data_IF_191772523724
#
_entry.id   IF_191772523724
#
_cell.length_a   1.000
_cell.length_b   1.000
_cell.length_c   1.000
_cell.angle_alpha   90.00
_cell.angle_beta   90.00
_cell.angle_gamma   90.00
#
_symmetry.space_group_name_H-M   'P 1'
#
loop_
_entity.id
_entity.type
_entity.pdbx_description
1 polymer ?
#
# COMPACT_ATOMS: atom_id res chain seq x y z
N UNK A 1 22.87 60.99 7.68
CA UNK A 1 23.14 59.82 8.87
C UNK A 1 23.99 58.95 7.82
N UNK A 2 25.39 58.57 7.83
CA UNK A 2 25.83 58.08 7.11
C UNK A 2 25.74 56.61 7.60
N UNK A 3 25.82 55.83 6.61
CA UNK A 3 25.78 54.07 6.19
C UNK A 3 26.35 53.37 6.88
N UNK A 4 25.99 53.20 8.29
CA UNK A 4 26.57 51.70 9.13
C UNK A 4 26.78 50.93 7.92
N UNK A 5 27.60 50.29 7.40
CA UNK A 5 28.11 49.12 6.90
C UNK A 5 26.98 48.01 7.51
N UNK A 6 26.63 47.35 6.51
CA UNK A 6 25.66 46.34 6.84
C UNK A 6 26.83 45.10 8.09
N UNK A 7 27.45 45.10 7.82
CA UNK A 7 28.91 44.63 8.64
C UNK A 7 29.29 45.17 9.90
N UNK A 8 29.00 46.32 10.15
CA UNK A 8 28.98 47.07 11.25
C UNK A 8 28.16 47.10 11.97
N UNK A 9 26.77 47.37 11.41
CA UNK A 9 25.50 47.26 11.80
C UNK A 9 25.72 45.38 12.80
N UNK A 10 26.08 44.28 11.88
CA UNK A 10 26.17 43.50 12.95
C UNK A 10 26.90 43.26 13.67
N UNK A 11 28.02 43.85 14.03
CA UNK A 11 29.29 43.99 14.67
C UNK A 11 28.72 44.38 15.95
N UNK A 12 27.90 45.41 15.71
CA UNK A 12 26.86 45.91 16.81
C UNK A 12 25.93 45.19 17.40
N UNK A 13 25.18 44.11 16.52
CA UNK A 13 24.25 43.24 17.51
C UNK A 13 24.67 42.61 18.39
N UNK A 14 25.87 42.14 17.62
CA UNK A 14 27.12 40.64 18.55
C UNK A 14 27.21 41.26 19.60
N UNK A 15 27.14 42.67 19.98
CA UNK A 15 28.15 43.16 21.24
C UNK A 15 26.89 43.49 22.29
N UNK A 16 25.58 44.21 21.58
CA UNK A 16 24.43 44.44 22.21
C UNK A 16 23.64 43.43 23.10
N UNK A 17 22.95 44.12 24.31
CA UNK A 17 22.04 43.37 24.78
C UNK A 17 20.31 44.08 24.93
N UNK A 18 19.65 43.23 24.96
CA UNK A 18 18.46 43.59 25.26
C UNK A 18 17.88 44.65 24.57
N UNK A 19 17.07 45.53 25.12
CA UNK A 19 16.77 46.99 24.32
C UNK A 19 17.45 47.29 22.73
N UNK A 20 18.98 47.44 23.60
CA UNK A 20 19.74 48.01 21.94
C UNK A 20 19.82 47.05 21.16
N UNK A 21 19.75 46.01 21.01
CA UNK A 21 19.76 44.49 20.71
C UNK A 21 18.58 44.52 19.13
N UNK A 22 17.68 44.57 19.93
CA UNK A 22 15.85 45.11 19.27
C UNK A 22 15.91 46.48 18.45
N UNK A 23 16.65 47.45 18.86
CA UNK A 23 16.50 48.57 17.89
C UNK A 23 17.49 48.34 16.68
N UNK A 24 19.01 47.61 16.86
CA UNK A 24 19.96 47.66 15.95
C UNK A 24 19.13 46.46 14.96
N UNK A 25 18.45 45.46 15.52
CA UNK A 25 17.30 44.57 14.65
C UNK A 25 16.37 45.62 13.68
N UNK A 26 15.62 46.56 14.71
CA UNK A 26 14.89 47.09 13.47
C UNK A 26 15.65 48.16 12.60
N UNK A 27 16.76 48.86 13.06
CA UNK A 27 17.93 49.39 11.82
C UNK A 27 18.07 48.44 10.78
N UNK A 28 18.29 47.25 10.96
CA UNK A 28 18.57 45.85 10.05
C UNK A 28 17.30 45.65 9.31
N UNK A 29 16.42 45.89 9.65
CA UNK A 29 15.22 45.36 8.99
C UNK A 29 14.74 46.58 7.88
N UNK A 30 15.03 48.12 8.67
CA UNK A 30 14.88 49.34 7.79
C UNK A 30 15.76 49.25 6.89
N UNK A 31 16.99 48.80 6.81
CA UNK A 31 17.54 48.59 5.76
C UNK A 31 17.71 47.44 4.38
N UNK A 32 17.23 45.84 5.12
CA UNK A 32 16.66 45.53 4.16
C UNK A 32 15.64 46.11 3.41
N UNK A 33 14.55 46.72 3.76
CA UNK A 33 13.56 47.19 3.07
C UNK A 33 13.99 48.19 2.32
N UNK A 34 15.12 48.91 2.90
CA UNK A 34 15.53 50.19 1.94
C UNK A 34 16.19 49.83 0.42
N UNK A 35 16.90 48.62 0.75
CA UNK A 35 17.62 48.04 -0.47
C UNK A 35 16.67 47.46 -1.46
N UNK A 36 15.25 46.96 -0.78
CA UNK A 36 14.44 45.99 -2.03
C UNK A 36 13.80 47.02 -2.33
N UNK A 37 13.34 48.39 -1.60
CA UNK A 37 12.59 49.55 -2.74
C UNK A 37 13.91 50.19 -3.81
N UNK A 38 15.36 50.31 -3.77
CA UNK A 38 16.04 50.90 -4.56
C UNK A 38 16.34 49.80 -5.43
N UNK A 39 16.48 48.57 -5.04
CA UNK A 39 16.92 47.19 -6.27
C UNK A 39 16.36 46.17 -6.23
N UNK A 40 15.12 46.03 -5.69
CA UNK A 40 14.31 44.38 -6.05
C UNK A 40 15.20 43.31 -5.02
N UNK A 41 15.94 43.31 -4.22
CA UNK A 41 17.05 42.71 -3.79
C UNK A 41 16.93 43.29 -2.27
N UNK A 42 16.95 42.23 -1.20
CA UNK A 42 17.58 41.72 0.22
C UNK A 42 19.32 42.33 0.23
N UNK A 43 19.72 42.16 1.12
CA UNK A 43 20.65 42.71 1.86
C UNK A 43 21.37 41.96 1.31
N UNK A 44 22.78 41.93 1.09
CA UNK A 44 23.85 40.93 0.66
C UNK A 44 24.65 40.66 1.60
N UNK A 45 24.76 39.47 2.05
CA UNK A 45 25.46 38.60 2.75
C UNK A 45 26.42 37.80 2.54
N UNK A 46 26.50 37.28 1.58
CA UNK A 46 27.20 36.34 0.64
C UNK A 46 28.65 36.47 1.46
N UNK A 47 29.01 35.28 2.21
CA UNK A 47 30.19 34.61 3.37
C UNK A 47 30.38 35.62 4.42
N UNK A 48 28.90 35.38 5.02
CA UNK A 48 29.10 36.48 6.11
C UNK A 48 29.31 35.40 6.87
N UNK A 49 30.08 35.95 8.24
CA UNK A 49 29.62 35.52 9.37
C UNK A 49 28.50 35.97 10.43
N UNK A 50 27.46 34.94 10.63
CA UNK A 50 26.18 34.84 11.19
C UNK A 50 26.52 34.32 12.60
N UNK A 51 28.07 33.75 13.24
CA UNK A 51 27.80 32.69 13.80
C UNK A 51 27.62 33.43 15.48
N UNK A 52 26.25 32.44 16.18
CA UNK A 52 26.12 32.77 17.33
C UNK A 52 25.16 34.39 17.99
N UNK A 53 24.87 35.19 16.45
CA UNK A 53 24.00 36.17 16.46
C UNK A 53 22.47 35.91 16.83
N UNK A 54 21.98 36.89 17.21
CA UNK A 54 20.90 36.67 17.67
C UNK A 54 20.29 38.02 17.01
N UNK A 55 19.45 37.11 15.90
CA UNK A 55 18.83 38.01 14.84
C UNK A 55 17.14 37.24 14.95
N UNK A 56 16.16 37.38 16.68
CA UNK A 56 15.11 37.15 16.24
C UNK A 56 14.30 38.21 16.09
N UNK A 57 12.93 37.82 14.59
CA UNK A 57 12.60 38.73 14.53
C UNK A 57 12.52 38.98 13.30
N UNK A 58 13.84 39.74 13.34
CA UNK A 58 14.56 40.09 11.90
C UNK A 58 13.78 40.09 11.06
N UNK A 59 13.91 41.30 9.90
CA UNK A 59 13.56 41.15 8.21
C UNK A 59 15.08 41.12 7.41
N UNK A 60 14.96 39.70 6.83
CA UNK A 60 15.94 39.56 5.41
C UNK A 60 15.77 38.81 4.36
N UNK A 61 13.82 39.41 4.50
CA UNK A 61 13.52 38.63 2.97
C UNK A 61 14.51 39.03 1.71
N UNK A 62 14.47 38.38 0.94
CA UNK A 62 14.72 38.81 -0.73
C UNK A 62 16.33 38.83 -0.55
N UNK A 63 17.46 38.60 1.10
CA UNK A 63 18.24 38.91 1.00
C UNK A 63 19.10 37.40 0.11
N UNK A 64 20.83 37.96 0.26
CA UNK A 64 22.12 36.48 -0.55
C UNK A 64 22.40 36.28 0.72
N UNK A 65 22.15 34.89 1.28
CA UNK A 65 23.14 34.43 2.51
C UNK A 65 24.08 33.17 1.78
N UNK A 66 24.41 33.34 0.51
CA UNK A 66 25.20 32.10 0.00
C UNK A 66 26.37 31.74 0.72
N UNK A 67 27.16 30.83 1.20
CA UNK A 67 28.02 30.63 1.75
C UNK A 67 28.22 31.73 2.91
N UNK A 68 27.35 31.26 3.52
CA UNK A 68 27.19 32.65 5.01
C UNK A 68 27.32 31.41 5.95
N UNK A 69 27.90 31.81 7.13
CA UNK A 69 27.75 31.03 8.38
C UNK A 69 27.18 31.63 9.38
N UNK A 70 26.45 30.40 9.50
CA UNK A 70 24.83 30.32 10.39
C UNK A 70 25.28 29.79 11.35
N UNK A 71 25.84 29.23 12.33
CA UNK A 71 26.63 28.17 13.48
C UNK A 71 25.90 28.98 15.03
N UNK A 72 24.82 27.94 15.44
CA UNK A 72 24.23 28.57 16.47
C UNK A 72 23.57 30.13 16.19
N UNK A 73 23.50 30.41 15.40
CA UNK A 73 22.27 31.80 14.93
C UNK A 73 20.74 31.64 15.36
N UNK A 74 20.29 32.44 15.70
CA UNK A 74 19.12 32.42 16.68
C UNK A 74 18.38 33.22 15.60
N UNK A 75 17.47 32.94 14.66
CA UNK A 75 16.96 33.73 13.67
C UNK A 75 14.97 32.90 14.13
N UNK A 76 14.15 32.92 14.97
CA UNK A 76 13.41 32.58 15.25
C UNK A 76 12.34 33.54 15.20
N UNK A 77 11.45 33.41 14.37
CA UNK A 77 10.44 34.36 14.04
C UNK A 77 10.74 35.38 12.84
N UNK A 78 11.96 35.19 12.38
CA UNK A 78 12.92 35.88 11.43
C UNK A 78 12.05 35.72 9.77
N UNK A 79 11.65 36.97 9.32
CA UNK A 79 10.99 36.69 7.72
C UNK A 79 12.27 36.88 6.96
N UNK A 80 12.66 35.20 6.26
CA UNK A 80 13.40 35.79 5.33
C UNK A 80 12.87 34.38 4.25
N UNK A 81 11.80 35.24 3.79
CA UNK A 81 11.15 35.13 2.34
C UNK A 81 11.89 35.61 1.21
N UNK A 82 11.89 34.31 0.13
CA UNK A 82 12.21 34.41 -0.82
C UNK A 82 14.31 34.79 -0.85
N UNK A 83 14.35 33.94 0.38
CA UNK A 83 15.82 34.61 0.71
C UNK A 83 16.80 33.56 -0.15
N UNK A 84 17.82 33.97 -0.61
CA UNK A 84 19.05 33.31 -1.37
C UNK A 84 20.05 32.20 -0.57
N UNK A 85 20.06 31.06 -0.36
CA UNK A 85 20.92 30.49 0.77
C UNK A 85 21.50 28.92 -0.23
N UNK A 86 22.84 29.79 -0.64
CA UNK A 86 23.64 28.11 -1.52
C UNK A 86 24.87 27.43 -0.33
N UNK A 87 24.30 26.82 0.02
CA UNK A 87 25.68 25.78 0.55
C UNK A 87 26.12 27.26 1.65
N UNK A 88 24.84 27.46 3.01
CA UNK A 88 25.42 27.93 4.21
C UNK A 88 25.95 27.06 5.01
N UNK A 89 26.74 27.27 6.33
CA UNK A 89 27.06 26.62 7.29
C UNK A 89 25.65 26.78 7.88
N UNK A 90 25.20 25.50 8.29
CA UNK A 90 24.12 25.07 9.28
C UNK A 90 24.18 24.92 10.19
N UNK A 91 24.60 24.77 11.07
CA UNK A 91 24.70 23.75 12.80
C UNK A 91 23.99 24.73 14.02
N UNK A 92 23.11 23.91 14.58
CA UNK A 92 23.02 24.30 15.70
C UNK A 92 21.62 26.01 15.49
N UNK A 93 21.47 25.76 14.41
CA UNK A 93 20.51 27.25 13.95
C UNK A 93 19.18 27.26 14.57
N UNK A 94 18.66 28.05 15.19
CA UNK A 94 17.47 28.27 15.43
C UNK A 94 16.81 29.22 14.31
N UNK A 95 15.72 28.16 13.66
CA UNK A 95 14.85 29.03 12.50
C UNK A 95 13.39 28.57 12.79
N UNK A 96 12.80 28.65 14.49
CA UNK A 96 11.46 28.01 14.76
C UNK A 96 10.41 28.99 14.39
N UNK A 97 9.49 28.94 14.06
CA UNK A 97 8.05 29.48 13.46
C UNK A 97 9.14 30.90 12.57
N UNK A 98 10.32 30.90 11.98
CA UNK A 98 10.39 31.41 10.85
C UNK A 98 9.69 31.14 9.56
N UNK A 99 9.73 32.61 8.70
CA UNK A 99 9.19 32.30 7.15
C UNK A 99 10.49 32.17 6.17
N UNK A 100 10.18 31.29 5.20
CA UNK A 100 11.60 30.99 4.18
C UNK A 100 10.35 30.98 2.69
N UNK A 101 9.38 31.59 2.68
CA UNK A 101 8.74 31.17 1.32
C UNK A 101 8.78 31.63 0.54
N UNK A 102 8.94 30.42 -0.79
CA UNK A 102 9.70 30.66 -1.75
C UNK A 102 10.84 30.65 -2.08
N UNK A 103 11.63 30.40 -0.65
CA UNK A 103 13.21 30.78 -0.36
C UNK A 103 14.10 29.53 -1.85
N UNK A 104 14.95 30.04 -2.22
CA UNK A 104 16.07 29.34 -2.66
C UNK A 104 16.85 28.45 -2.27
N UNK A 105 17.16 27.31 -1.59
CA UNK A 105 17.96 26.73 -0.34
C UNK A 105 18.79 25.97 -1.10
N UNK A 106 18.97 25.65 -2.59
CA UNK A 106 19.93 24.35 -3.05
C UNK A 106 21.05 24.36 -2.53
N UNK A 107 21.23 22.92 -1.83
CA UNK A 107 22.53 22.42 -1.49
C UNK A 107 22.48 22.77 0.16
N UNK A 108 21.95 23.06 0.48
CA UNK A 108 21.57 23.71 2.15
C UNK A 108 22.27 22.00 3.03
N UNK A 109 23.15 22.35 3.94
CA UNK A 109 23.42 21.06 4.64
C UNK A 109 23.15 21.88 5.92
N UNK A 110 21.56 21.38 6.75
CA UNK A 110 21.45 21.79 8.31
C UNK A 110 21.50 20.63 8.68
N UNK A 111 22.46 20.75 10.07
CA UNK A 111 22.51 19.66 10.69
C UNK A 111 22.28 20.58 12.28
N UNK A 112 21.65 19.65 13.27
CA UNK A 112 20.81 19.93 14.56
C UNK A 112 20.61 20.96 14.62
N UNK A 113 19.94 21.25 13.53
CA UNK A 113 19.06 22.89 13.67
C UNK A 113 17.66 22.51 14.00
N UNK A 114 17.23 23.55 14.43
CA UNK A 114 15.79 23.56 14.89
C UNK A 114 15.09 24.64 13.63
N UNK A 115 13.93 24.18 12.81
CA UNK A 115 12.61 24.56 11.99
C UNK A 115 11.10 24.18 12.36
N UNK A 116 11.12 24.20 13.71
CA UNK A 116 9.78 23.71 14.43
C UNK A 116 8.96 25.12 14.31
N UNK A 117 7.68 24.40 13.39
CA UNK A 117 6.78 25.53 13.12
C UNK A 117 6.76 26.55 12.18
N UNK A 118 8.36 26.21 11.11
CA UNK A 118 9.05 27.12 9.89
C UNK A 118 8.04 26.73 8.97
N UNK A 119 7.69 28.33 8.31
CA UNK A 119 7.11 27.85 6.75
C UNK A 119 8.19 28.23 5.79
N UNK A 120 8.42 26.77 5.26
CA UNK A 120 9.34 26.65 3.88
C UNK A 120 8.35 26.29 2.82
N UNK A 121 6.91 26.97 2.46
CA UNK A 121 6.29 26.34 1.33
C UNK A 121 6.69 27.34 0.21
N UNK A 122 6.31 26.98 -1.06
CA UNK A 122 6.57 27.49 -2.20
C UNK A 122 7.86 27.05 -2.38
N UNK A 123 9.45 26.86 -1.92
CA UNK A 123 10.31 26.41 -1.83
C UNK A 123 10.83 26.52 -3.74
N UNK A 124 11.59 27.21 -4.46
CA UNK A 124 11.78 27.09 -5.24
C UNK A 124 12.71 25.98 -5.77
N UNK A 125 13.73 26.15 -5.18
CA UNK A 125 14.46 25.09 -5.20
C UNK A 125 15.05 24.45 -3.91
N UNK A 126 14.97 23.80 -3.71
CA UNK A 126 15.76 22.59 -2.32
C UNK A 126 16.50 21.63 -2.88
N UNK A 127 16.84 21.00 -4.09
CA UNK A 127 16.90 19.54 -4.49
C UNK A 127 18.83 19.43 -3.95
N UNK A 128 18.88 18.70 -3.56
CA UNK A 128 20.25 17.97 -2.75
C UNK A 128 20.40 18.65 -1.45
N UNK A 129 18.98 19.05 -0.63
CA UNK A 129 19.38 19.99 0.63
C UNK A 129 19.34 18.48 1.49
N UNK A 130 20.44 18.51 2.24
CA UNK A 130 20.58 17.88 3.47
C UNK A 130 19.57 18.10 4.78
N UNK A 131 18.85 17.65 5.51
CA UNK A 131 18.55 17.76 7.06
C UNK A 131 19.30 15.93 7.52
N UNK A 132 20.08 17.15 8.54
CA UNK A 132 20.42 15.64 9.79
C UNK A 132 20.43 16.32 10.90
N UNK A 133 19.73 15.38 11.99
CA UNK A 133 19.06 15.51 13.21
C UNK A 133 18.72 16.90 13.54
N UNK A 134 17.75 17.16 12.41
CA UNK A 134 17.20 18.64 12.64
C UNK A 134 15.62 18.50 13.24
N UNK A 135 15.18 19.18 14.17
CA UNK A 135 13.74 19.36 14.62
C UNK A 135 13.13 20.29 13.51
N UNK A 136 12.00 19.53 12.76
CA UNK A 136 11.24 20.12 11.83
C UNK A 136 9.47 19.78 12.16
N UNK A 137 9.11 19.93 13.75
CA UNK A 137 7.34 19.15 14.19
C UNK A 137 6.31 20.86 13.58
N UNK A 138 5.49 20.27 13.10
CA UNK A 138 4.70 21.45 12.35
C UNK A 138 5.62 22.16 11.07
N UNK A 139 6.40 21.53 10.68
CA UNK A 139 7.00 22.39 9.23
C UNK A 139 5.98 22.80 8.37
N UNK A 140 5.63 23.45 7.39
CA UNK A 140 4.99 23.70 5.98
C UNK A 140 6.10 23.75 4.97
N UNK A 141 6.22 22.77 4.44
CA UNK A 141 6.87 22.67 3.33
C UNK A 141 5.83 22.00 1.70
N UNK A 142 4.65 23.41 1.54
CA UNK A 142 3.41 22.84 0.68
C UNK A 142 4.14 23.66 -0.52
N UNK A 143 3.94 22.49 -2.01
CA UNK A 143 4.26 23.15 -2.92
C UNK A 143 5.74 23.29 -3.60
N UNK A 144 6.73 22.84 -1.71
CA UNK A 144 7.65 22.75 -2.48
C UNK A 144 8.34 21.91 -3.30
N UNK A 145 10.02 22.52 -3.91
CA UNK A 145 10.60 22.00 -4.77
C UNK A 145 11.63 21.04 -4.34
N UNK A 146 11.28 19.71 -3.48
CA UNK A 146 12.07 19.42 -2.60
C UNK A 146 13.03 17.60 -3.40
N UNK A 147 13.08 17.99 -4.85
CA UNK A 147 13.43 16.61 -5.16
C UNK A 147 15.26 16.30 -4.99
N UNK A 148 15.02 15.03 -4.89
CA UNK A 148 16.70 14.25 -4.25
C UNK A 148 17.21 15.38 -3.06
N UNK A 149 16.05 15.72 -2.25
CA UNK A 149 16.49 16.12 -1.07
C UNK A 149 16.53 14.74 0.53
N UNK A 150 17.15 15.16 1.16
CA UNK A 150 17.51 13.78 1.49
C UNK A 150 16.99 14.55 3.59
N UNK A 151 16.12 13.91 4.21
CA UNK A 151 16.27 14.02 5.94
C UNK A 151 16.87 12.67 6.32
N UNK A 152 17.85 12.90 7.24
CA UNK A 152 17.97 12.05 7.47
C UNK A 152 17.66 12.32 9.99
N UNK A 153 17.55 11.11 10.64
CA UNK A 153 17.17 11.26 11.79
C UNK A 153 16.53 12.99 11.88
N UNK A 154 15.70 13.31 11.54
CA UNK A 154 14.79 14.45 11.58
C UNK A 154 13.42 14.32 12.16
N UNK A 155 13.31 14.98 13.03
CA UNK A 155 11.46 14.33 13.51
C UNK A 155 10.59 15.88 12.95
N UNK A 156 9.97 15.35 11.65
CA UNK A 156 8.75 15.94 10.64
C UNK A 156 6.99 15.78 11.34
N UNK A 157 7.13 15.33 12.90
CA UNK A 157 5.65 15.44 12.67
C UNK A 157 5.12 16.11 12.75
N UNK A 158 3.16 15.75 12.62
CA UNK A 158 2.68 17.31 12.20
C UNK A 158 2.83 17.82 10.83
N UNK A 159 4.34 17.60 10.18
CA UNK A 159 4.26 18.65 9.08
C UNK A 159 2.94 18.94 7.88
N UNK A 160 3.17 19.57 7.35
CA UNK A 160 2.76 19.85 5.93
C UNK A 160 3.32 19.26 4.79
N UNK A 161 3.72 18.40 3.71
CA UNK A 161 4.26 18.38 2.38
C UNK A 161 3.21 18.17 1.45
N UNK A 162 2.30 19.08 1.50
CA UNK A 162 1.18 18.56 0.47
C UNK A 162 1.47 19.28 -0.67
N UNK A 163 1.10 18.70 -1.54
CA UNK A 163 1.69 18.95 -3.45
C UNK A 163 2.95 20.04 -3.63
N UNK A 164 4.17 18.86 -2.60
CA UNK A 164 5.67 19.16 -2.89
C UNK A 164 6.01 18.53 -3.86
N UNK A 165 7.21 18.41 -4.41
CA UNK A 165 7.92 17.50 -5.29
C UNK A 165 8.94 16.86 -4.33
N UNK A 166 8.91 15.83 -4.17
CA UNK A 166 9.86 14.65 -3.78
C UNK A 166 10.42 13.97 -4.62
N UNK A 167 10.48 14.18 -5.69
CA UNK A 167 11.29 12.67 -6.82
C UNK A 167 12.62 12.67 -6.08
N UNK A 168 12.52 11.24 -6.01
CA UNK A 168 13.84 10.53 -5.75
C UNK A 168 14.90 11.13 -4.54
N UNK A 169 13.35 11.43 -3.66
CA UNK A 169 14.20 12.13 -2.02
C UNK A 169 14.36 10.67 -1.31
N UNK A 170 15.34 10.76 -0.16
CA UNK A 170 15.02 9.87 0.50
C UNK A 170 14.70 10.15 2.20
N UNK A 171 14.17 9.78 2.74
CA UNK A 171 13.33 9.86 4.32
C UNK A 171 14.24 8.43 5.62
N UNK A 172 15.15 8.66 5.79
CA UNK A 172 15.41 7.73 6.87
C UNK A 172 15.86 8.14 7.92
N UNK A 173 15.42 6.92 9.03
CA UNK A 173 15.57 6.79 10.75
C UNK A 173 14.91 8.68 11.11
N UNK A 174 13.42 8.75 10.47
CA UNK A 174 12.80 10.20 10.91
C UNK A 174 11.38 9.49 11.80
N UNK A 175 11.05 11.17 12.10
CA UNK A 175 9.26 10.39 12.83
C UNK A 175 8.78 11.52 11.52
N UNK A 176 7.06 10.67 11.16
CA UNK A 176 6.82 11.69 10.17
C UNK A 176 4.75 11.54 10.95
N UNK A 177 5.10 11.28 11.74
CA UNK A 177 3.65 11.22 12.51
C UNK A 177 2.74 12.20 12.40
N UNK A 178 1.90 11.59 11.94
CA UNK A 178 0.64 12.82 11.32
C UNK A 178 1.19 13.55 10.46
N UNK A 179 2.07 13.74 9.93
CA UNK A 179 2.45 14.31 8.43
C UNK A 179 1.33 13.99 7.20
N UNK A 180 1.17 15.14 6.26
CA UNK A 180 0.70 15.45 5.39
C UNK A 180 1.35 15.52 3.97
N UNK A 181 1.42 14.24 2.85
CA UNK A 181 1.70 14.49 1.62
C UNK A 181 0.61 14.70 0.83
N UNK A 182 0.04 15.42 1.09
CA UNK A 182 -1.57 14.87 0.37
C UNK A 182 -1.32 15.82 -1.16
N UNK A 183 -1.41 15.03 -2.08
CA UNK A 183 -1.24 15.00 -3.27
C UNK A 183 0.49 15.64 -4.02
N UNK A 184 1.27 15.47 -3.13
CA UNK A 184 2.58 15.18 -3.06
C UNK A 184 2.97 14.14 -4.36
N UNK A 185 4.12 15.10 -4.65
CA UNK A 185 4.53 14.36 -6.15
C UNK A 185 5.95 13.52 -5.23
N UNK A 186 5.68 11.93 -5.54
CA UNK A 186 6.41 10.87 -4.54
C UNK A 186 7.17 10.11 -5.63
N UNK A 187 7.64 10.21 -7.15
CA UNK A 187 8.44 9.62 -7.91
C UNK A 187 9.78 9.35 -6.97
N UNK A 188 9.87 7.47 -7.10
CA UNK A 188 10.95 7.33 -6.49
C UNK A 188 11.18 7.62 -4.97
N UNK A 189 10.61 7.96 -4.50
CA UNK A 189 10.66 8.53 -3.13
C UNK A 189 10.90 7.44 -2.31
N UNK A 190 12.03 6.86 -1.40
CA UNK A 190 12.24 6.18 -0.50
C UNK A 190 11.90 6.22 1.20
N UNK A 191 11.40 5.79 1.93
CA UNK A 191 11.14 6.02 3.41
C UNK A 191 11.96 4.75 3.46
N UNK A 192 12.33 5.14 4.32
CA UNK A 192 13.41 3.75 5.23
C UNK A 192 13.78 3.80 6.54
N UNK A 193 13.18 3.15 7.94
CA UNK A 193 13.58 2.69 9.28
C UNK A 193 12.73 4.34 9.92
N UNK A 194 11.35 4.85 9.30
CA UNK A 194 10.79 5.97 9.63
C UNK A 194 9.32 5.73 10.45
N UNK A 195 8.49 6.57 11.17
CA UNK A 195 7.38 5.81 11.91
C UNK A 195 6.47 7.15 11.13
N UNK A 196 5.33 6.17 10.38
CA UNK A 196 4.44 6.77 9.67
C UNK A 196 3.19 6.55 10.47
N UNK A 197 3.31 6.58 11.59
CA UNK A 197 2.00 6.79 12.31
C UNK A 197 0.69 7.93 11.35
N UNK A 198 -0.55 7.62 11.58
CA UNK A 198 -1.48 8.60 10.77
C UNK A 198 -0.63 9.23 9.13
N UNK A 199 0.20 8.83 8.82
CA UNK A 199 0.83 9.68 7.48
C UNK A 199 -0.29 9.71 6.61
N UNK A 200 -0.22 11.01 5.94
CA UNK A 200 -1.48 10.92 4.57
C UNK A 200 -0.22 10.89 3.54
N UNK A 201 -0.49 10.04 2.63
CA UNK A 201 -0.30 10.19 0.84
C UNK A 201 -1.48 10.09 0.94
N UNK A 202 -2.78 10.46 0.62
CA UNK A 202 -3.68 10.71 0.20
C UNK A 202 -3.98 11.39 -1.26
N UNK A 203 -4.30 10.95 -2.38
CA UNK A 203 -4.28 11.48 -3.59
C UNK A 203 -2.66 11.59 -3.83
N UNK A 204 -1.62 11.39 -3.08
CA UNK A 204 -0.35 11.15 -3.75
C UNK A 204 -0.30 10.76 -4.97
N UNK A 205 0.98 11.07 -5.77
CA UNK A 205 0.95 10.38 -6.88
C UNK A 205 2.54 10.52 -7.55
N UNK A 206 2.87 9.14 -7.78
CA UNK A 206 4.23 8.65 -8.61
C UNK A 206 4.61 7.06 -8.28
N UNK A 207 5.71 7.24 -9.33
CA UNK A 207 6.20 5.63 -9.18
C UNK A 207 7.31 5.49 -8.54
N UNK A 208 7.12 4.24 -8.21
CA UNK A 208 8.01 3.58 -7.37
C UNK A 208 8.13 3.77 -5.94
N UNK A 209 7.01 4.82 -5.39
CA UNK A 209 7.07 4.93 -3.64
C UNK A 209 7.74 3.28 -2.90
N UNK A 210 8.74 3.68 -2.65
CA UNK A 210 9.32 2.28 -1.48
C UNK A 210 9.38 2.82 -0.43
N UNK A 211 8.31 1.98 0.80
CA UNK A 211 8.46 1.85 2.36
C UNK A 211 8.55 0.50 2.55
N UNK A 212 9.96 1.07 3.33
CA UNK A 212 10.66 -0.13 3.86
C UNK A 212 10.95 -0.29 5.09
N UNK A 213 10.94 -1.62 6.56
CA UNK A 213 11.46 -1.52 7.50
C UNK A 213 11.06 -0.48 8.35
N UNK A 214 9.61 0.12 8.51
CA UNK A 214 8.90 0.94 9.31
C UNK A 214 8.70 0.54 10.48
N UNK A 215 8.99 2.00 11.21
CA UNK A 215 9.18 1.50 12.92
C UNK A 215 7.99 1.50 13.23
N UNK A 216 6.84 2.04 12.83
CA UNK A 216 5.64 2.35 12.79
C UNK A 216 4.22 2.71 12.19
N UNK A 217 3.44 1.94 11.48
CA UNK A 217 2.70 2.27 10.37
C UNK A 217 1.09 2.63 10.55
N UNK A 218 1.20 2.41 11.89
CA UNK A 218 -0.32 2.47 12.43
C UNK A 218 -1.11 3.92 11.86
N UNK A 219 -2.64 3.80 11.35
CA UNK A 219 -3.85 4.32 10.37
C UNK A 219 -2.39 5.32 9.21
N UNK A 220 -1.93 4.35 8.69
CA UNK A 220 -1.48 4.85 7.16
C UNK A 220 -2.66 5.33 6.34
N UNK A 221 -2.37 6.10 6.25
CA UNK A 221 -3.86 6.78 4.93
C UNK A 221 -2.76 6.64 3.82
N UNK A 222 -3.52 5.86 2.57
CA UNK A 222 -3.27 5.59 1.09
C UNK A 222 -4.17 5.55 0.40
N UNK A 223 -5.56 6.24 0.73
CA UNK A 223 -6.88 6.55 -0.37
C UNK A 223 -6.44 7.56 -1.38
N UNK A 224 -7.07 6.95 -2.50
CA UNK A 224 -6.82 7.81 -3.88
C UNK A 224 -6.02 7.92 -4.09
N UNK A 225 -4.44 7.34 -3.43
CA UNK A 225 -3.52 8.07 -4.31
C UNK A 225 -2.86 6.97 -5.46
N UNK A 226 -2.16 7.28 -6.44
CA UNK A 226 -1.87 6.99 -7.72
C UNK A 226 -0.14 6.27 -7.82
N UNK A 227 -0.33 5.12 -7.17
CA UNK A 227 1.14 4.64 -6.50
C UNK A 227 1.42 3.24 -7.66
N UNK A 228 1.34 3.03 -8.99
CA UNK A 228 2.05 2.05 -9.30
C UNK A 228 3.32 1.74 -9.40
N UNK A 229 3.32 0.66 -9.37
CA UNK A 229 4.73 -0.27 -8.95
C UNK A 229 5.48 0.04 -7.01
N UNK A 230 4.35 0.81 -6.58
CA UNK A 230 4.32 0.91 -4.96
C UNK A 230 5.23 -0.39 -4.30
N UNK A 231 6.50 -0.09 -3.30
CA UNK A 231 6.89 -1.24 -2.75
C UNK A 231 6.54 -1.22 -1.18
N UNK A 232 6.09 -1.86 -0.85
CA UNK A 232 6.15 -2.25 0.14
C UNK A 232 6.61 -3.25 1.34
N UNK A 233 7.72 -3.40 2.34
CA UNK A 233 8.29 -4.20 2.59
C UNK A 233 8.80 -4.39 4.05
N UNK A 234 8.12 -5.35 4.32
CA UNK A 234 8.62 -5.32 6.24
C UNK A 234 7.80 -4.37 7.07
N UNK A 235 6.38 -4.16 6.98
CA UNK A 235 5.73 -3.45 7.48
C UNK A 235 4.69 -4.10 8.65
N UNK A 236 4.30 -3.65 9.20
CA UNK A 236 3.20 -3.94 10.04
C UNK A 236 2.71 -2.71 11.13
N UNK A 237 1.06 -2.68 10.73
CA UNK A 237 0.67 -1.57 11.15
C UNK A 237 -1.25 -2.26 11.06
N UNK A 238 -1.80 -1.04 11.94
CA UNK A 238 -3.63 -1.19 11.88
C UNK A 238 -4.35 -0.13 11.49
N UNK A 239 -5.37 -0.42 10.79
CA UNK A 239 -6.25 1.31 10.68
C UNK A 239 -5.88 1.35 9.28
N UNK A 240 -4.96 0.90 8.45
CA UNK A 240 -5.03 1.18 7.02
C UNK A 240 -5.70 1.64 6.66
N UNK A 241 -6.03 2.68 6.17
CA UNK A 241 -6.76 3.05 4.83
C UNK A 241 -6.72 3.51 3.46
N UNK A 242 -6.82 2.50 2.61
CA UNK A 242 -6.44 2.58 1.25
C UNK A 242 -7.73 2.24 0.51
N UNK A 243 -8.60 2.75 0.50
CA UNK A 243 -10.05 2.71 -0.44
C UNK A 243 -9.81 3.76 -1.67
N UNK A 244 -9.44 2.75 -2.79
CA UNK A 244 -9.51 3.59 -3.95
C UNK A 244 -7.75 4.10 -4.46
N UNK A 245 -7.22 3.20 -3.80
CA UNK A 245 -5.43 2.95 -4.25
C UNK A 245 -5.61 2.64 -5.10
N UNK A 246 -4.60 3.41 -6.17
CA UNK A 246 -4.41 2.75 -7.45
C UNK A 246 -3.03 2.32 -7.23
N UNK A 247 -2.38 1.36 -7.37
CA UNK A 247 -1.17 0.25 -7.11
C UNK A 247 -1.08 -0.79 -7.73
N UNK A 248 -1.32 -0.47 -9.42
CA UNK A 248 -1.09 -1.37 -10.32
C UNK A 248 0.54 -1.96 -10.32
N UNK A 249 0.74 -3.18 -10.37
CA UNK A 249 2.05 -3.79 -10.34
C UNK A 249 2.77 -3.11 -8.88
N UNK A 250 2.03 -2.96 -8.07
CA UNK A 250 2.56 -3.15 -6.35
C UNK A 250 3.14 -4.29 -6.22
N UNK A 251 4.45 -3.95 -5.29
CA UNK A 251 5.14 -5.49 -4.57
C UNK A 251 4.98 -5.10 -3.23
N UNK A 252 4.37 -6.12 -2.54
CA UNK A 252 3.81 -5.77 -1.32
C UNK A 252 4.62 -7.39 -0.45
N UNK A 253 5.56 -7.57 0.39
CA UNK A 253 6.66 -8.61 0.80
C UNK A 253 6.75 -8.33 2.43
N UNK A 254 5.98 -9.47 2.83
CA UNK A 254 6.14 -9.09 4.63
C UNK A 254 5.15 -8.10 5.33
N UNK A 255 3.88 -7.99 4.40
CA UNK A 255 3.32 -6.63 4.96
C UNK A 255 2.11 -7.44 5.95
N UNK A 256 1.92 -6.86 7.17
CA UNK A 256 0.87 -7.25 8.30
C UNK A 256 -0.01 -5.66 8.69
N UNK A 257 -1.04 -6.22 7.34
CA UNK A 257 -2.01 -5.21 7.89
C UNK A 257 -3.58 -5.43 8.41
N UNK A 258 -3.69 -6.12 9.43
CA UNK A 258 -5.35 -6.70 10.00
C UNK A 258 -6.03 -5.59 9.44
N UNK A 259 -7.43 -5.78 8.93
CA UNK A 259 -8.62 -4.64 9.25
C UNK A 259 -8.79 -3.60 8.04
N UNK A 260 -7.28 -3.76 6.66
CA UNK A 260 -7.17 -2.94 5.93
C UNK A 260 -8.22 -2.45 5.09
N UNK A 261 -8.40 -0.90 4.98
CA UNK A 261 -9.60 -1.06 4.16
C UNK A 261 -9.25 -0.69 2.45
N UNK A 262 -9.06 -1.45 1.80
CA UNK A 262 -8.88 -1.65 0.01
C UNK A 262 -9.63 -1.68 -1.00
N UNK A 263 -11.02 -1.10 -0.40
CA UNK A 263 -12.32 -1.06 -0.74
C UNK A 263 -12.00 -0.55 -2.35
N UNK A 264 -12.12 -0.86 -3.89
CA UNK A 264 -12.32 -0.31 -4.84
C UNK A 264 -10.77 -0.18 -5.48
N UNK A 265 -9.65 -0.59 -5.08
CA UNK A 265 -8.38 -0.48 -4.92
C UNK A 265 -8.03 -1.46 -6.25
N UNK A 266 -7.32 -0.98 -6.83
CA UNK A 266 -6.85 -1.50 -8.20
C UNK A 266 -5.56 -1.99 -7.77
N UNK A 267 -5.19 -3.30 -7.92
CA UNK A 267 -3.48 -4.27 -7.60
C UNK A 267 -3.67 -5.21 -8.94
N UNK A 268 -4.05 -4.63 -10.03
CA UNK A 268 -3.69 -5.37 -10.81
C UNK A 268 -2.23 -5.64 -11.09
N UNK A 269 -1.79 -6.62 -11.40
CA UNK A 269 -0.71 -7.27 -11.12
C UNK A 269 0.26 -6.92 -10.60
N UNK A 270 -0.33 -7.19 -9.11
CA UNK A 270 0.09 -6.87 -7.47
C UNK A 270 0.56 -8.17 -6.89
N UNK A 271 2.19 -7.94 -6.55
CA UNK A 271 3.00 -9.57 -5.91
C UNK A 271 2.61 -8.68 -4.54
N UNK A 272 1.73 -9.97 -3.82
CA UNK A 272 1.56 -10.24 -2.28
C UNK A 272 2.14 -11.59 -1.84
N UNK A 273 3.89 -11.06 -1.10
CA UNK A 273 4.47 -12.52 -0.41
C UNK A 273 3.79 -12.46 0.94
N UNK A 274 3.65 -13.40 1.47
CA UNK A 274 3.81 -13.50 2.95
C UNK A 274 3.14 -12.75 3.88
N UNK A 275 2.01 -11.54 2.81
CA UNK A 275 1.32 -10.51 3.77
C UNK A 275 0.08 -11.01 4.40
N UNK A 276 -0.27 -10.69 5.57
CA UNK A 276 -0.85 -10.94 6.71
C UNK A 276 -2.11 -9.55 6.46
N UNK A 277 -3.24 -10.05 6.16
CA UNK A 277 -4.83 -9.14 5.80
C UNK A 277 -5.60 -9.78 6.49
N UNK A 278 -5.87 -10.47 7.54
CA UNK A 278 -6.89 -10.83 7.84
C UNK A 278 -8.33 -9.59 8.02
N UNK A 279 -9.15 -10.39 8.06
CA UNK A 279 -10.38 -9.03 7.97
C UNK A 279 -10.31 -7.84 6.71
N UNK A 280 -9.33 -8.35 5.96
CA UNK A 280 -9.18 -6.34 5.35
C UNK A 280 -10.53 -6.34 4.08
N UNK A 281 -10.77 -5.29 3.71
CA UNK A 281 -11.90 -5.28 2.97
C UNK A 281 -11.35 -4.58 1.61
N UNK A 282 -11.76 -5.37 0.45
CA UNK A 282 -11.44 -6.05 -0.65
C UNK A 282 -12.24 -5.88 -1.54
N UNK A 283 -13.69 -5.28 -0.92
CA UNK A 283 -14.66 -5.58 -1.81
C UNK A 283 -14.90 -4.76 -3.35
N UNK A 284 -15.12 -4.90 -4.27
CA UNK A 284 -15.00 -4.07 -5.68
C UNK A 284 -13.58 -4.25 -5.64
N UNK A 285 -11.92 -4.59 -5.46
CA UNK A 285 -11.20 -4.74 -5.70
C UNK A 285 -10.86 -5.32 -7.23
N UNK A 286 -9.90 -4.53 -8.21
CA UNK A 286 -9.16 -5.22 -8.94
C UNK A 286 -8.15 -5.96 -8.82
N UNK A 287 -7.62 -7.09 -9.12
CA UNK A 287 -6.49 -8.65 -8.96
C UNK A 287 -6.24 -9.16 -10.26
N UNK A 288 -6.51 -8.58 -11.59
CA UNK A 288 -6.01 -8.66 -12.70
C UNK A 288 -5.06 -9.19 -12.67
N UNK A 289 -4.25 -10.56 -13.36
CA UNK A 289 -2.95 -11.41 -12.86
C UNK A 289 -1.71 -10.96 -11.86
N UNK A 290 -2.74 -10.36 -10.59
CA UNK A 290 -2.15 -10.67 -9.26
C UNK A 290 -1.73 -11.67 -8.99
N UNK A 291 -0.72 -11.86 -7.78
CA UNK A 291 0.52 -13.04 -7.26
C UNK A 291 -0.22 -12.76 -5.79
N UNK A 292 -0.85 -13.90 -5.03
CA UNK A 292 -0.93 -14.08 -3.23
C UNK A 292 -0.15 -15.22 -3.24
N UNK A 293 0.96 -15.17 -2.53
CA UNK A 293 1.67 -16.46 -2.09
C UNK A 293 1.91 -16.33 -0.69
N UNK A 294 2.06 -17.49 -0.15
CA UNK A 294 2.03 -17.80 1.40
C UNK A 294 1.59 -16.98 2.52
N UNK A 295 0.92 -15.95 2.28
CA UNK A 295 0.20 -14.76 3.02
C UNK A 295 -1.31 -15.51 3.95
N UNK A 296 -2.15 -14.88 4.26
CA UNK A 296 -3.29 -14.97 5.12
C UNK A 296 -4.10 -13.75 4.44
N UNK A 297 -5.91 -13.67 4.08
CA UNK A 297 -6.73 -13.09 3.59
C UNK A 297 -7.97 -13.99 4.97
N UNK A 298 -8.01 -14.37 5.98
CA UNK A 298 -8.64 -15.07 6.77
C UNK A 298 -9.40 -13.75 6.87
N UNK A 299 -11.33 -14.53 6.64
CA UNK A 299 -11.89 -13.10 6.61
C UNK A 299 -12.14 -12.29 5.99
N UNK A 300 -11.69 -11.84 4.71
CA UNK A 300 -11.62 -10.54 4.39
C UNK A 300 -12.65 -10.57 3.38
N UNK A 301 -13.21 -9.44 3.18
CA UNK A 301 -14.26 -9.22 2.16
C UNK A 301 -13.68 -8.74 1.46
N UNK A 302 -13.68 -9.76 -0.07
CA UNK A 302 -13.57 -9.46 -1.71
C UNK A 302 -14.88 -9.80 -2.54
N UNK A 303 -16.11 -9.50 -2.03
CA UNK A 303 -17.32 -9.39 -2.85
C UNK A 303 -17.34 -7.84 -3.87
N UNK A 304 -17.64 -8.86 -4.84
CA UNK A 304 -17.89 -8.11 -6.14
C UNK A 304 -16.25 -7.97 -6.83
N UNK A 305 -15.23 -8.46 -6.36
CA UNK A 305 -13.67 -8.63 -6.90
C UNK A 305 -13.87 -9.00 -8.04
N UNK A 306 -12.86 -8.22 -8.51
CA UNK A 306 -12.20 -8.66 -10.14
C UNK A 306 -11.23 -9.44 -10.34
N UNK A 307 -10.93 -10.67 -10.88
CA UNK A 307 -9.71 -11.66 -10.93
C UNK A 307 -9.29 -12.52 -12.03
N UNK A 308 -9.18 -11.87 -13.10
CA UNK A 308 -8.73 -12.19 -14.63
C UNK A 308 -7.22 -12.68 -14.10
N UNK A 309 -7.01 -13.86 -14.29
CA UNK A 309 -5.99 -14.37 -13.99
C UNK A 309 -5.23 -14.47 -12.48
N UNK A 310 -5.61 -14.08 -11.59
CA UNK A 310 -5.63 -14.16 -10.43
C UNK A 310 -4.65 -15.52 -9.63
N UNK A 311 -3.52 -15.67 -9.47
CA UNK A 311 -3.00 -16.72 -8.47
C UNK A 311 -2.83 -16.70 -6.90
N UNK A 312 -3.58 -17.41 -6.35
CA UNK A 312 -2.75 -17.80 -5.08
C UNK A 312 -2.68 -19.04 -4.84
N UNK A 313 -1.12 -18.72 -4.29
CA UNK A 313 -0.64 -20.11 -4.14
C UNK A 313 -0.06 -20.37 -2.39
N UNK A 314 -0.39 -21.45 -1.68
CA UNK A 314 -0.09 -21.60 -0.19
C UNK A 314 -0.81 -19.99 0.83
N UNK A 315 -1.85 -19.85 0.44
CA UNK A 315 -2.42 -18.71 1.15
C UNK A 315 -3.94 -19.12 2.15
N UNK A 316 -3.87 -18.64 3.36
CA UNK A 316 -5.32 -19.07 4.02
C UNK A 316 -6.12 -17.61 3.69
N UNK A 317 -7.64 -18.33 3.34
CA UNK A 317 -8.93 -17.59 2.90
C UNK A 317 -9.98 -18.12 3.51
N UNK A 318 -9.40 -18.76 4.92
CA UNK A 318 -10.81 -19.31 5.52
C UNK A 318 -11.44 -18.09 6.18
N UNK A 319 -12.79 -18.24 5.66
CA UNK A 319 -14.33 -17.52 6.02
C UNK A 319 -14.28 -16.28 5.73
N UNK A 320 -13.74 -16.14 4.32
CA UNK A 320 -13.67 -14.88 3.30
C UNK A 320 -14.57 -15.05 2.64
N UNK A 321 -14.89 -13.60 2.02
CA UNK A 321 -16.18 -13.86 1.54
C UNK A 321 -15.77 -13.22 0.19
N UNK A 322 -16.07 -13.91 -1.03
CA UNK A 322 -16.07 -14.11 -2.68
C UNK A 322 -17.30 -13.73 -2.81
N UNK A 323 -18.45 -13.66 -2.70
CA UNK A 323 -19.86 -13.46 -3.04
C UNK A 323 -19.60 -12.97 -4.30
N UNK A 324 -20.38 -12.99 -5.42
CA UNK A 324 -20.38 -12.41 -6.64
C UNK A 324 -18.85 -11.88 -7.46
N UNK A 325 -17.90 -12.87 -6.94
CA UNK A 325 -16.33 -12.59 -7.58
C UNK A 325 -16.33 -12.54 -8.92
N UNK A 326 -16.10 -12.02 -9.84
CA UNK A 326 -15.69 -12.19 -11.48
C UNK A 326 -14.13 -12.27 -11.47
N UNK A 327 -13.65 -13.84 -11.95
CA UNK A 327 -12.63 -14.02 -12.78
C UNK A 327 -12.96 -15.08 -13.80
N UNK A 328 -12.08 -15.02 -14.73
CA UNK A 328 -11.64 -16.01 -15.47
C UNK A 328 -10.08 -16.31 -15.66
N UNK A 329 -9.96 -18.01 -15.37
CA UNK A 329 -9.02 -18.68 -14.88
C UNK A 329 -7.95 -18.57 -13.70
N UNK A 330 -9.00 -18.26 -12.69
CA UNK A 330 -8.34 -18.42 -11.14
C UNK A 330 -7.69 -19.59 -10.97
N UNK A 331 -6.39 -19.43 -10.90
CA UNK A 331 -5.67 -20.16 -9.60
C UNK A 331 -5.22 -20.28 -8.30
N UNK A 332 -5.88 -21.42 -7.72
CA UNK A 332 -5.79 -21.29 -6.15
C UNK A 332 -4.98 -23.18 -6.39
N UNK A 333 -3.91 -23.05 -5.56
CA UNK A 333 -2.66 -23.79 -5.25
C UNK A 333 -2.29 -23.94 -3.64
N UNK A 334 -2.70 -25.01 -3.41
CA UNK A 334 -1.83 -25.32 -1.86
C UNK A 334 -2.57 -24.65 -0.63
N UNK A 335 -3.66 -24.11 -1.17
CA UNK A 335 -4.33 -22.98 -0.26
C UNK A 335 -5.26 -23.54 1.00
N UNK A 336 -6.01 -23.15 2.18
CA UNK A 336 -7.29 -23.08 2.49
C UNK A 336 -8.08 -22.33 2.64
N UNK A 337 -9.23 -22.71 1.68
CA UNK A 337 -10.59 -21.83 1.77
C UNK A 337 -11.74 -22.49 2.35
N UNK A 338 -11.32 -22.96 3.18
CA UNK A 338 -12.64 -23.17 4.45
C UNK A 338 -13.20 -22.18 4.90
N UNK A 339 -14.85 -23.03 4.19
CA UNK A 339 -15.86 -22.12 5.11
C UNK A 339 -15.51 -20.85 4.13
N UNK A 340 -15.07 -20.73 3.15
CA UNK A 340 -15.28 -19.50 2.31
C UNK A 340 -16.67 -19.36 1.10
N UNK A 341 -17.24 -18.29 1.50
CA UNK A 341 -18.33 -17.81 0.77
C UNK A 341 -18.17 -17.53 -0.75
N UNK A 342 -18.39 -18.28 -1.70
CA UNK A 342 -18.29 -18.22 -3.02
C UNK A 342 -19.67 -18.30 -4.13
N UNK A 343 -20.63 -18.00 -3.47
CA UNK A 343 -21.99 -17.23 -3.70
C UNK A 343 -22.29 -16.81 -5.18
N UNK A 344 -22.46 -17.20 -6.28
CA UNK A 344 -22.52 -16.65 -7.40
C UNK A 344 -21.42 -16.18 -8.26
N UNK A 345 -20.26 -16.47 -7.47
CA UNK A 345 -18.42 -16.32 -8.25
C UNK A 345 -18.42 -16.76 -9.44
N UNK A 346 -18.03 -16.13 -10.56
CA UNK A 346 -17.43 -16.78 -11.85
C UNK A 346 -16.23 -17.20 -11.88
N UNK A 347 -16.09 -18.62 -11.60
CA UNK A 347 -15.02 -19.06 -11.96
C UNK A 347 -14.13 -20.32 -13.04
N UNK A 348 -15.03 -19.55 -13.77
CA UNK A 348 -15.17 -20.07 -15.23
C UNK A 348 -13.32 -20.57 -15.94
N UNK A 349 -13.06 -21.79 -15.81
CA UNK A 349 -11.55 -22.34 -15.79
C UNK A 349 -10.79 -22.14 -14.98
N UNK A 350 -11.41 -22.11 -13.67
CA UNK A 350 -10.42 -22.09 -12.45
C UNK A 350 -9.56 -23.40 -12.53
N UNK A 351 -8.41 -23.30 -11.71
CA UNK A 351 -7.86 -24.47 -11.67
C UNK A 351 -7.65 -24.67 -9.49
N UNK A 352 -8.32 -25.39 -9.00
CA UNK A 352 -8.09 -25.40 -7.76
C UNK A 352 -7.71 -26.57 -6.91
N UNK A 353 -6.27 -27.04 -6.74
CA UNK A 353 -5.91 -27.80 -6.43
C UNK A 353 -4.53 -27.80 -5.65
N UNK A 354 -4.40 -28.97 -5.17
CA UNK A 354 -3.53 -29.65 -3.69
C UNK A 354 -2.27 -30.51 -4.67
N UNK A 355 -1.10 -30.17 -4.11
CA UNK A 355 0.09 -31.19 -3.87
C UNK A 355 0.35 -31.88 -2.92
N UNK A 356 -0.17 -32.95 -2.13
CA UNK A 356 -1.09 -34.28 -2.47
C UNK A 356 -2.20 -33.46 -2.06
N UNK A 357 -3.79 -33.43 -3.16
CA UNK A 357 -4.90 -32.85 -3.07
C UNK A 357 -5.15 -33.00 -2.04
N UNK A 358 -6.03 -33.04 -0.94
CA UNK A 358 -5.66 -32.81 0.83
C UNK A 358 -5.13 -31.87 0.97
N UNK A 359 -4.18 -31.43 0.29
CA UNK A 359 -3.29 -29.60 0.78
C UNK A 359 -4.35 -29.01 0.46
N UNK A 360 -5.37 -28.93 -0.52
CA UNK A 360 -6.21 -27.73 -0.89
C UNK A 360 -7.08 -27.88 -0.05
N UNK A 361 -8.19 -27.00 0.40
CA UNK A 361 -9.11 -27.23 1.53
C UNK A 361 -10.46 -26.41 0.63
N UNK A 362 -11.38 -26.64 0.61
CA UNK A 362 -12.62 -25.91 0.62
C UNK A 362 -13.51 -26.48 1.53
N UNK A 363 -13.47 -27.13 2.56
CA UNK A 363 -14.15 -27.65 3.33
C UNK A 363 -15.34 -26.64 4.06
N UNK A 364 -16.71 -27.00 3.60
CA UNK A 364 -17.47 -26.11 4.65
C UNK A 364 -18.02 -24.75 3.08
N UNK A 365 -17.65 -24.72 2.27
CA UNK A 365 -17.20 -24.20 1.25
C UNK A 365 -18.37 -23.99 0.50
N UNK A 366 -19.23 -22.56 0.22
CA UNK A 366 -20.52 -22.50 0.04
C UNK A 366 -20.03 -21.49 -1.86
N UNK A 367 -20.78 -22.29 -2.42
CA UNK A 367 -20.27 -22.59 -4.08
C UNK A 367 -21.94 -22.14 -4.82
N UNK A 368 -22.99 -22.27 -3.47
CA UNK A 368 -24.62 -22.07 -4.07
C UNK A 368 -24.48 -21.18 -5.71
N UNK A 369 -24.68 -21.54 -6.63
CA UNK A 369 -24.93 -21.03 -7.71
C UNK A 369 -23.98 -20.33 -8.52
N UNK A 370 -22.55 -20.55 -8.46
CA UNK A 370 -21.23 -20.73 -8.37
C UNK A 370 -21.14 -21.34 -10.15
N UNK A 371 -20.09 -20.47 -10.99
CA UNK A 371 -20.01 -20.87 -12.26
C UNK A 371 -18.87 -21.45 -12.05
N UNK A 372 -18.78 -22.70 -12.19
CA UNK A 372 -17.14 -23.55 -12.60
C UNK A 372 -16.73 -24.16 -13.60
N UNK A 373 -17.92 -23.85 -14.66
CA UNK A 373 -17.73 -24.21 -16.02
C UNK A 373 -15.76 -24.40 -16.63
N UNK A 374 -16.02 -25.66 -17.05
CA UNK A 374 -14.56 -25.89 -17.41
C UNK A 374 -12.99 -26.15 -16.37
N UNK A 375 -13.65 -26.03 -14.71
CA UNK A 375 -12.54 -25.95 -13.66
C UNK A 375 -12.38 -27.27 -13.76
N UNK A 376 -11.05 -26.89 -13.44
CA UNK A 376 -10.12 -28.57 -12.56
C UNK A 376 -9.99 -28.24 -11.00
N UNK A 377 -10.79 -29.41 -10.60
CA UNK A 377 -10.54 -29.44 -9.23
C UNK A 377 -9.74 -30.46 -8.57
N UNK A 378 -9.31 -30.74 -7.95
CA UNK A 378 -8.44 -31.63 -7.03
C UNK A 378 -8.41 -30.92 -5.17
N UNK A 379 -9.11 -31.35 -4.87
CA UNK A 379 -9.29 -30.44 -3.29
C UNK A 379 -10.57 -31.44 -2.25
N UNK A 380 -9.93 -30.95 -1.08
CA UNK A 380 -11.22 -31.15 -0.30
C UNK A 380 -12.11 -30.59 0.03
N UNK A 381 -13.31 -30.93 -0.24
CA UNK A 381 -14.89 -30.17 -0.59
C UNK A 381 -15.67 -30.86 0.55
N UNK A 382 -15.43 -31.29 1.37
CA UNK A 382 -16.67 -32.32 2.30
C UNK A 382 -17.17 -31.26 3.15
N UNK A 383 -18.34 -31.87 3.45
CA UNK A 383 -19.58 -30.51 3.21
C UNK A 383 -19.82 -29.42 3.03
N UNK A 384 -18.70 -28.96 1.82
CA UNK A 384 -19.59 -28.09 0.60
C UNK A 384 -20.28 -28.08 0.00
N UNK A 385 -21.12 -26.72 0.18
CA UNK A 385 -22.31 -26.84 -0.17
C UNK A 385 -22.41 -25.97 -2.41
N UNK A 386 -22.59 -26.75 -2.72
CA UNK A 386 -22.72 -26.85 -4.66
C UNK A 386 -23.64 -26.63 -5.12
N UNK A 387 -24.99 -26.75 -4.48
CA UNK A 387 -26.44 -26.39 -4.92
C UNK A 387 -26.68 -25.42 -5.73
N UNK A 388 -27.24 -25.98 -7.01
CA UNK A 388 -27.33 -25.03 -8.21
C UNK A 388 -26.30 -24.61 -8.99
N UNK A 389 -24.75 -25.15 -8.37
CA UNK A 389 -23.91 -24.74 -8.93
C UNK A 389 -23.55 -25.10 -10.85
N UNK A 390 -22.98 -24.20 -11.70
CA UNK A 390 -22.47 -24.69 -12.66
C UNK A 390 -21.22 -25.88 -13.06
N UNK A 391 -21.48 -26.72 -13.32
CA UNK A 391 -19.82 -27.69 -13.11
C UNK A 391 -20.15 -28.15 -14.90
N UNK A 392 -20.68 -27.49 -15.76
CA UNK A 392 -20.65 -28.16 -17.14
C UNK A 392 -18.72 -28.36 -17.42
N UNK A 393 -18.56 -29.18 -18.18
CA UNK A 393 -16.73 -29.76 -18.35
C UNK A 393 -16.31 -29.16 -17.46
N UNK A 394 -16.70 -29.42 -16.06
CA UNK A 394 -15.76 -29.39 -15.04
C UNK A 394 -14.65 -30.51 -15.40
N UNK A 395 -13.50 -31.15 -14.18
CA UNK A 395 -12.90 -31.72 -13.96
C UNK A 395 -12.61 -31.97 -12.58
N UNK A 396 -13.44 -32.70 -11.58
CA UNK A 396 -13.25 -33.20 -10.68
C UNK A 396 -12.15 -34.48 -10.49
N UNK A 397 -10.54 -34.52 -9.60
CA UNK A 397 -9.94 -35.61 -9.42
C UNK A 397 -9.43 -35.31 -8.26
N UNK A 398 -9.43 -36.87 -7.75
CA UNK A 398 -9.02 -36.88 -6.00
C UNK A 398 -9.43 -35.71 -5.24
N UNK A 399 -10.89 -36.02 -5.54
CA UNK A 399 -11.44 -34.57 -4.49
C UNK A 399 -12.73 -35.65 -3.73
N UNK A 400 -12.66 -34.96 -2.27
CA UNK A 400 -13.45 -35.38 -1.15
C UNK A 400 -14.58 -34.58 -1.08
N UNK A 401 -16.01 -34.96 -2.01
CA UNK A 401 -17.35 -34.54 -1.73
C UNK A 401 -17.97 -35.30 -0.47
N UNK A 402 -17.23 -35.86 0.25
CA UNK A 402 -17.65 -36.86 1.83
C UNK A 402 -19.03 -35.62 2.05
N UNK A 403 -20.32 -35.94 2.52
CA UNK A 403 -21.02 -34.46 2.93
C UNK A 403 -21.36 -33.60 2.56
N UNK A 404 -20.78 -33.23 0.67
CA UNK A 404 -21.15 -32.30 0.32
C UNK A 404 -22.71 -32.16 0.02
N UNK A 405 -23.48 -31.19 -0.91
CA UNK A 405 -24.66 -30.98 -1.73
C UNK A 405 -24.32 -30.44 -2.64
N UNK A 406 -25.10 -31.38 -3.63
CA UNK A 406 -24.88 -30.87 -5.13
C UNK A 406 -26.32 -30.60 -5.69
N UNK A 407 -27.10 -30.55 -4.73
CA UNK A 407 -28.43 -30.49 -5.36
C UNK A 407 -28.76 -29.45 -6.70
N UNK A 408 -29.20 -30.22 -7.63
CA UNK A 408 -29.57 -29.30 -9.10
C UNK A 408 -28.40 -28.86 -9.40
N UNK A 409 -27.03 -29.09 -9.17
CA UNK A 409 -25.57 -28.93 -9.94
C UNK A 409 -25.73 -29.81 -11.14
N UNK A 410 -25.48 -28.27 -12.04
CA UNK A 410 -24.99 -28.51 -13.28
C UNK A 410 -23.69 -29.40 -13.58
N UNK A 411 -23.82 -30.81 -13.91
CA UNK A 411 -22.71 -31.97 -14.51
C UNK A 411 -22.32 -31.79 -15.65
N UNK A 412 -23.05 -31.33 -16.72
CA UNK A 412 -22.75 -31.88 -18.24
C UNK A 412 -21.73 -31.41 -19.00
N UNK A 413 -21.11 -32.78 -18.77
CA UNK A 413 -19.65 -33.35 -19.45
C UNK A 413 -18.28 -33.28 -18.86
N UNK A 414 -18.92 -33.36 -17.36
CA UNK A 414 -18.15 -33.01 -16.14
C UNK A 414 -17.13 -34.31 -16.22
N UNK A 415 -16.20 -34.51 -15.91
CA UNK A 415 -15.50 -35.91 -15.69
C UNK A 415 -15.10 -36.22 -13.53
N UNK A 416 -15.34 -37.44 -13.49
CA UNK A 416 -15.24 -37.79 -12.11
C UNK A 416 -14.19 -38.78 -11.96
N UNK A 417 -12.94 -38.05 -11.12
CA UNK A 417 -11.77 -40.01 -11.11
C UNK A 417 -11.18 -39.60 -9.57
N UNK A 418 -11.20 -40.61 -9.22
CA UNK A 418 -11.18 -41.07 -7.54
C UNK A 418 -11.92 -40.01 -6.29
N UNK A 419 -13.04 -39.49 -7.09
CA UNK A 419 -13.91 -38.96 -6.55
C UNK A 419 -14.68 -39.06 -5.41
N UNK A 420 -14.34 -38.56 -3.39
CA UNK A 420 -15.29 -39.46 -2.91
C UNK A 420 -16.66 -39.07 -2.40
N UNK A 421 -17.80 -39.86 -2.43
CA UNK A 421 -19.02 -39.17 -2.47
C UNK A 421 -20.08 -39.86 -0.80
N UNK A 422 -19.16 -39.98 0.20
CA UNK A 422 -19.61 -40.92 1.16
C UNK A 422 -21.06 -39.84 1.75
N UNK A 423 -21.97 -39.70 2.09
CA UNK A 423 -23.38 -38.95 2.29
C UNK A 423 -23.24 -37.60 1.75
N UNK A 424 -23.26 -37.69 0.36
CA UNK A 424 -22.81 -36.38 -0.56
C UNK A 424 -24.53 -36.47 -1.01
N UNK A 425 -25.35 -35.35 -1.13
CA UNK A 425 -26.89 -35.05 -1.76
C UNK A 425 -26.15 -35.23 -3.12
N UNK A 426 -26.91 -35.66 -3.86
CA UNK A 426 -26.96 -35.69 -5.55
C UNK A 426 -28.30 -35.59 -6.33
N UNK A 427 -29.30 -35.18 -5.01
CA UNK A 427 -30.88 -34.79 -5.59
C UNK A 427 -30.98 -34.12 -7.07
N UNK A 428 -31.20 -34.69 -8.44
CA UNK A 428 -31.71 -34.33 -9.60
C UNK A 428 -30.17 -33.74 -10.57
N UNK A 429 -29.33 -34.37 -9.97
CA UNK A 429 -27.86 -34.20 -10.16
C UNK A 429 -27.95 -35.36 -11.97
N UNK A 430 -27.69 -35.15 -13.03
CA UNK A 430 -27.21 -35.89 -14.28
C UNK A 430 -25.75 -36.54 -14.55
N UNK A 431 -25.64 -37.85 -14.40
CA UNK A 431 -25.01 -38.21 -14.93
C UNK A 431 -23.17 -37.24 -15.23
N UNK A 432 -22.41 -37.33 -15.14
CA UNK A 432 -21.08 -37.00 -15.81
C UNK A 432 -20.83 -37.60 -17.03
N UNK A 433 -19.97 -36.85 -18.04
CA UNK A 433 -19.84 -37.95 -19.03
C UNK A 433 -19.19 -39.32 -18.77
N UNK A 434 -17.94 -39.15 -17.35
CA UNK A 434 -16.94 -40.13 -17.11
C UNK A 434 -17.39 -40.09 -15.04
N UNK A 435 -17.40 -41.30 -14.88
CA UNK A 435 -17.42 -41.34 -13.39
C UNK A 435 -16.16 -42.73 -13.13
N UNK A 436 -15.15 -42.72 -12.21
CA UNK A 436 -14.02 -43.70 -12.13
C UNK A 436 -13.81 -43.94 -10.68
N UNK A 437 -13.97 -44.78 -9.96
CA UNK A 437 -13.27 -44.58 -8.57
C UNK A 437 -14.11 -44.05 -7.75
N UNK A 438 -15.09 -43.73 -7.91
CA UNK A 438 -16.13 -42.60 -6.88
C UNK A 438 -16.48 -43.13 -5.73
N UNK A 439 -16.01 -43.69 -4.76
CA UNK A 439 -17.03 -44.38 -3.45
C UNK A 439 -17.63 -43.47 -3.26
N UNK A 440 -18.64 -44.33 -2.31
CA UNK A 440 -20.46 -43.75 -2.15
C UNK A 440 -21.18 -43.18 -2.47
N UNK A 441 -20.70 -43.05 -4.15
CA UNK A 441 -21.55 -42.72 -5.38
C UNK A 441 -22.87 -43.39 -5.27
N UNK A 442 -22.71 -44.37 -5.45
CA UNK A 442 -23.80 -45.79 -5.22
C UNK A 442 -25.23 -45.47 -4.23
N UNK A 443 -24.33 -45.45 -2.87
CA UNK A 443 -25.08 -45.30 -1.97
C UNK A 443 -25.73 -43.85 -1.78
N UNK A 444 -25.63 -43.28 -2.22
CA UNK A 444 -25.85 -41.77 -3.03
C UNK A 444 -27.21 -41.41 -3.51
N UNK A 445 -26.82 -42.21 -4.58
CA UNK A 445 -27.67 -41.78 -5.59
C UNK A 445 -29.17 -42.71 -5.16
N UNK A 446 -28.94 -44.15 -4.37
CA UNK A 446 -29.90 -45.17 -3.70
C UNK A 446 -30.90 -43.76 -2.88
N UNK A 447 -30.37 -42.87 -2.00
CA UNK A 447 -30.56 -41.85 -0.99
C UNK A 447 -31.31 -40.69 -1.40
N UNK A 448 -30.78 -40.41 -2.44
CA UNK A 448 -31.97 -39.37 -3.58
C UNK A 448 -33.32 -39.89 -4.36
N UNK A 449 -32.95 -41.25 -4.69
CA UNK A 449 -34.28 -41.61 -5.64
C UNK A 449 -34.49 -41.22 -6.75
N UNK A 450 -35.57 -41.45 -7.11
CA UNK A 450 -36.49 -40.25 -8.16
C UNK A 450 -35.69 -40.69 -9.83
N UNK A 451 -36.51 -40.40 -10.59
CA UNK A 451 -35.67 -40.67 -12.29
C UNK A 451 -34.72 -40.36 -12.45
N UNK A 452 -33.59 -39.04 -12.11
CA UNK A 452 -32.37 -39.03 -12.55
C UNK A 452 -31.36 -39.39 -11.66
N UNK A 453 -31.68 -40.24 -10.82
CA UNK A 453 -30.82 -40.79 -10.01
C UNK A 453 -31.06 -42.44 -10.48
N UNK A 454 -32.41 -42.60 -10.99
CA UNK A 454 -32.20 -44.24 -12.00
C UNK A 454 -31.32 -43.94 -13.29
N UNK A 455 -31.73 -42.75 -13.83
CA UNK A 455 -30.73 -42.44 -15.10
C UNK A 455 -29.19 -42.90 -15.21
N UNK A 456 -28.63 -42.09 -13.67
CA UNK A 456 -27.26 -42.06 -12.96
C UNK A 456 -26.85 -43.34 -12.77
N UNK A 457 -27.68 -44.17 -11.73
CA UNK A 457 -27.25 -45.52 -11.89
C UNK A 457 -27.27 -46.37 -13.46
N UNK A 458 -28.03 -46.35 -14.16
CA UNK A 458 -27.88 -47.16 -15.25
C UNK A 458 -26.73 -47.00 -16.24
N UNK A 459 -26.12 -45.59 -15.81
CA UNK A 459 -24.98 -45.40 -16.64
C UNK A 459 -23.74 -45.54 -15.85
N UNK A 460 -24.10 -45.93 -14.93
CA UNK A 460 -22.93 -46.44 -13.60
C UNK A 460 -22.86 -47.67 -14.20
N UNK A 461 -23.98 -48.50 -14.26
CA UNK A 461 -24.04 -50.00 -14.79
C UNK A 461 -23.34 -50.37 -16.18
N UNK A 462 -23.89 -49.91 -16.82
CA UNK A 462 -23.02 -49.61 -18.56
C UNK A 462 -21.82 -49.62 -18.10
N UNK A 463 -21.18 -47.96 -18.04
CA UNK A 463 -19.94 -47.99 -17.74
C UNK A 463 -18.66 -49.31 -17.30
N UNK A 464 -19.54 -49.48 -15.89
CA UNK A 464 -19.26 -51.07 -15.25
C UNK A 464 -18.81 -51.69 -16.27
N UNK A 465 -19.86 -51.90 -16.88
CA UNK A 465 -20.15 -53.43 -18.01
C UNK A 465 -18.81 -53.30 -18.55
N UNK A 466 -18.94 -52.34 -19.27
CA UNK A 466 -17.98 -51.64 -20.32
C UNK A 466 -16.47 -51.79 -19.71
N UNK A 467 -16.10 -51.63 -18.59
CA UNK A 467 -14.63 -51.47 -18.07
C UNK A 467 -14.13 -52.92 -18.11
N UNK A 468 -15.46 -53.74 -17.26
CA UNK A 468 -14.96 -55.24 -16.76
C UNK A 468 -14.55 -56.08 -18.11
N UNK A 469 -15.92 -55.40 -19.32
CA UNK A 469 -15.31 -56.06 -20.82
C UNK A 469 -14.03 -55.95 -21.16
N UNK A 470 -13.33 -54.69 -20.69
CA UNK A 470 -12.34 -54.02 -21.22
C UNK A 470 -10.74 -54.68 -20.43
N UNK A 471 -10.49 -54.76 -19.46
CA UNK A 471 -9.60 -55.32 -18.15
C UNK A 471 -8.80 -56.52 -18.46
N UNK A 472 -8.88 -56.59 -19.65
CA UNK A 472 -7.38 -57.48 -19.77
C UNK A 472 -5.92 -56.74 -19.79
N UNK A 473 -5.44 -56.45 -18.95
CA UNK A 473 -4.06 -55.65 -19.15
C UNK A 473 -3.91 -54.10 -18.79
N UNK A 474 -4.25 -53.25 -17.82
CA UNK A 474 -3.77 -52.08 -17.52
C UNK A 474 -3.82 -51.76 -16.15
N UNK A 475 -2.77 -51.93 -15.60
CA UNK A 475 -2.71 -51.08 -14.35
C UNK A 475 -3.24 -50.22 -13.55
#
# INVERSE_FOLDING_TARGET
MTQLDTVELLRCISAAGGKERTELLKQLSELTQRQIDRTGRGLNLVEADLSNLRLDEVDLRRATLSRAVLHGTQLQRANLDQITMVCPGMERTNLSEATLRSAYVHALAAQTCNFDGADLSDLRDATGTLFHGCSMRGVHLDGGHLAGSSFYQCDLSDSSIRHANLQGSLINECLLDDAEFQGACVDQLTVTKTSLRGTSFERAAGRGLVLQRLTASDNLVLADADLPELRLSDLSGQGWKASGLKAANADLVDVVAPAADLRGAELSGARLLRCSLPGAALAGALLNNGKISGGSLRGADLRGAHGENLHIVEADLTDADLTSFTGRCLTVRDGNLARVNLRFANLYRAMITGDPPRGMSLRGAVLEGATLVQAYIAADLREADLNGANCAYSRFSQSDLSGARLDGTNMYQSTWVKVTLHGASVKDVRAPIFADRCPGLRTSLDKAGGAAADEFRTFLDTFDAALAAGRKGST
#
